data_IF_233081524298
#
_entry.id   IF_233081524298
#
_cell.length_a   1.000
_cell.length_b   1.000
_cell.length_c   1.000
_cell.angle_alpha   90.00
_cell.angle_beta   90.00
_cell.angle_gamma   90.00
#
_symmetry.space_group_name_H-M   'P 1'
#
loop_
_entity.id
_entity.type
_entity.pdbx_description
1 polymer ?
#
# COMPACT_ATOMS: atom_id res chain seq x y z
N UNK A 1 15.21 -55.02 -15.61
CA UNK A 1 14.16 -54.92 -15.11
C UNK A 1 13.80 -54.03 -14.23
N UNK A 2 13.06 -52.93 -14.80
CA UNK A 2 12.65 -51.41 -13.84
C UNK A 2 11.51 -52.11 -13.10
N UNK A 3 11.79 -51.45 -11.18
CA UNK A 3 11.11 -51.62 -10.73
C UNK A 3 9.52 -50.94 -11.19
N UNK A 4 8.48 -51.54 -11.23
CA UNK A 4 7.47 -50.66 -11.01
C UNK A 4 6.81 -50.06 -10.27
N UNK A 5 6.80 -49.14 -10.84
CA UNK A 5 5.70 -47.65 -9.85
C UNK A 5 4.37 -48.13 -9.41
N UNK A 6 4.11 -47.67 -8.04
CA UNK A 6 3.06 -48.16 -7.21
C UNK A 6 1.46 -47.42 -7.89
N UNK A 7 0.54 -48.42 -7.49
CA UNK A 7 -1.14 -48.21 -8.39
C UNK A 7 -1.22 -47.19 -8.19
N UNK A 8 -2.14 -46.11 -8.56
CA UNK A 8 -3.07 -45.03 -7.65
C UNK A 8 -3.93 -45.47 -6.37
N UNK A 9 -4.45 -46.75 -5.95
CA UNK A 9 -4.81 -47.34 -4.89
C UNK A 9 -4.05 -47.19 -3.89
N UNK A 10 -2.67 -47.40 -3.85
CA UNK A 10 -1.48 -47.61 -2.93
C UNK A 10 -1.42 -45.92 -2.56
N UNK A 11 -1.56 -44.85 -3.33
CA UNK A 11 -1.33 -43.04 -2.96
C UNK A 11 -2.44 -43.17 -2.31
N UNK A 12 -3.54 -43.46 -2.09
CA UNK A 12 -4.75 -43.11 -1.17
C UNK A 12 -4.91 -43.20 -0.24
N UNK A 13 -4.00 -44.36 0.54
CA UNK A 13 -4.18 -44.88 1.82
C UNK A 13 -3.18 -44.29 2.71
N UNK A 14 -2.30 -43.40 2.31
CA UNK A 14 -0.89 -42.59 2.91
C UNK A 14 -1.89 -40.83 3.56
N UNK A 15 -2.88 -40.51 2.95
CA UNK A 15 -3.86 -39.77 3.10
C UNK A 15 -4.64 -39.28 4.55
N UNK A 16 -4.99 -40.14 5.27
CA UNK A 16 -5.72 -40.30 6.12
C UNK A 16 -4.68 -41.05 7.31
N UNK A 17 -4.35 -40.25 7.97
CA UNK A 17 -3.72 -40.76 9.14
C UNK A 17 -3.82 -39.42 9.78
N UNK A 18 -4.21 -39.09 11.16
CA UNK A 18 -4.21 -38.03 12.01
C UNK A 18 -2.99 -37.84 12.48
N UNK A 19 -2.55 -36.41 12.39
CA UNK A 19 -1.22 -35.26 12.94
C UNK A 19 -1.00 -36.64 14.44
N UNK A 20 -0.44 -37.01 15.03
CA UNK A 20 -0.04 -36.52 16.77
C UNK A 20 -0.15 -35.45 17.38
N UNK A 21 -0.96 -34.77 18.18
CA UNK A 21 -0.95 -33.90 19.06
C UNK A 21 1.14 -32.91 18.91
N UNK A 22 0.97 -32.18 18.53
CA UNK A 22 2.25 -31.79 18.91
C UNK A 22 1.70 -30.61 19.59
N UNK A 23 2.42 -30.60 20.81
CA UNK A 23 1.58 -29.45 21.93
C UNK A 23 2.01 -28.23 21.25
N UNK A 24 0.76 -27.10 21.83
CA UNK A 24 0.82 -25.77 21.95
C UNK A 24 2.25 -25.30 22.22
N UNK A 25 3.32 -24.98 21.41
CA UNK A 25 4.05 -24.25 21.88
C UNK A 25 3.81 -22.25 22.13
N UNK A 26 3.80 -22.20 23.29
CA UNK A 26 3.04 -20.85 23.60
C UNK A 26 3.94 -19.71 23.06
N UNK A 27 2.71 -18.64 22.34
CA UNK A 27 3.59 -17.47 22.21
C UNK A 27 4.32 -16.67 22.62
N UNK A 28 5.44 -17.26 22.88
CA UNK A 28 6.77 -16.74 23.35
C UNK A 28 6.78 -15.38 22.62
N UNK A 29 7.39 -14.25 23.76
CA UNK A 29 7.60 -12.98 23.38
C UNK A 29 9.40 -13.51 23.30
N UNK A 30 9.71 -12.50 22.30
CA UNK A 30 11.52 -12.60 22.07
C UNK A 30 12.11 -11.93 23.50
N UNK A 31 13.15 -13.10 24.32
CA UNK A 31 13.99 -12.50 25.52
C UNK A 31 14.35 -11.47 25.33
N UNK A 32 13.56 -10.79 26.71
CA UNK A 32 14.33 -9.51 27.03
C UNK A 32 15.72 -9.27 27.01
N UNK A 33 16.33 -8.27 26.31
CA UNK A 33 17.84 -8.33 26.09
C UNK A 33 18.26 -8.40 27.10
N UNK A 34 19.46 -8.56 27.62
CA UNK A 34 19.91 -8.37 29.46
C UNK A 34 20.36 -6.90 29.76
N UNK A 35 20.06 -6.12 30.22
CA UNK A 35 20.43 -4.26 31.17
C UNK A 35 21.61 -4.64 31.22
N UNK A 36 22.17 -3.87 29.88
CA UNK A 36 23.85 -3.60 29.85
C UNK A 36 23.51 -2.27 30.90
N UNK A 37 24.64 -2.28 31.92
CA UNK A 37 24.58 -0.26 32.20
C UNK A 37 24.88 0.17 31.50
N UNK A 38 24.26 1.51 31.31
CA UNK A 38 24.48 2.65 30.45
C UNK A 38 25.97 3.11 31.03
N UNK A 39 26.87 2.65 29.65
CA UNK A 39 28.15 3.74 29.90
C UNK A 39 27.79 5.58 29.39
N UNK A 40 27.21 5.84 30.55
CA UNK A 40 27.09 7.56 30.37
C UNK A 40 28.59 8.30 29.88
N UNK A 41 27.89 8.57 28.37
CA UNK A 41 28.57 8.69 27.05
C UNK A 41 28.55 10.32 26.76
N UNK A 42 28.79 11.47 27.38
CA UNK A 42 28.18 12.82 27.21
C UNK A 42 28.03 13.26 25.76
N UNK A 43 26.99 12.52 25.25
CA UNK A 43 26.06 12.43 23.98
C UNK A 43 26.17 14.24 23.68
N UNK A 44 27.06 14.78 22.78
CA UNK A 44 26.54 16.18 22.10
C UNK A 44 25.32 15.79 21.17
N UNK A 45 24.19 16.81 20.69
CA UNK A 45 23.10 16.25 19.94
C UNK A 45 23.88 15.71 18.83
N UNK A 46 22.70 14.43 18.25
CA UNK A 46 23.31 14.37 16.74
C UNK A 46 23.49 14.43 16.03
N UNK A 47 24.47 14.62 15.34
CA UNK A 47 24.78 15.62 13.98
C UNK A 47 23.79 15.18 12.88
N UNK A 48 23.17 16.03 12.42
CA UNK A 48 22.15 16.50 11.26
C UNK A 48 23.19 15.93 10.17
N UNK A 49 22.02 14.59 9.42
CA UNK A 49 22.69 13.81 8.01
C UNK A 49 23.05 15.29 6.59
N UNK A 50 24.20 15.06 6.34
CA UNK A 50 24.60 15.97 4.90
C UNK A 50 24.76 15.14 3.93
N UNK A 51 24.18 16.16 2.64
CA UNK A 51 25.10 15.37 1.13
C UNK A 51 26.27 15.39 1.63
N UNK A 52 26.80 14.14 1.10
CA UNK A 52 28.56 13.62 0.77
C UNK A 52 28.59 12.55 2.53
N UNK A 53 27.80 12.36 3.13
CA UNK A 53 27.78 11.52 4.37
C UNK A 53 27.52 10.32 4.03
N UNK A 54 28.03 9.47 4.34
CA UNK A 54 28.49 7.84 3.90
C UNK A 54 27.90 6.98 5.24
N UNK A 55 27.01 5.69 5.15
CA UNK A 55 26.77 5.03 6.25
C UNK A 55 27.27 3.55 6.07
N UNK A 56 27.54 3.12 6.57
CA UNK A 56 27.42 1.38 6.53
C UNK A 56 26.63 0.63 7.43
N UNK A 57 25.83 -0.22 6.76
CA UNK A 57 24.63 -0.81 7.55
C UNK A 57 24.90 -2.61 7.20
N UNK A 58 24.77 -3.31 8.51
CA UNK A 58 24.73 -4.56 8.79
C UNK A 58 23.69 -5.59 7.75
N UNK A 59 24.17 -6.44 7.09
CA UNK A 59 23.35 -7.41 6.14
C UNK A 59 22.63 -8.33 6.88
N UNK A 60 21.81 -9.38 6.42
CA UNK A 60 21.28 -10.52 7.05
C UNK A 60 22.28 -11.40 7.17
N UNK A 61 23.53 -11.86 6.45
CA UNK A 61 24.32 -13.07 6.67
C UNK A 61 25.43 -12.05 7.42
N UNK A 62 25.50 -11.22 7.98
CA UNK A 62 26.55 -10.98 8.94
C UNK A 62 27.97 -9.63 8.10
N UNK A 63 27.47 -9.86 6.98
CA UNK A 63 28.26 -8.67 5.81
C UNK A 63 27.77 -7.17 6.04
N UNK A 64 28.76 -6.36 5.73
CA UNK A 64 28.00 -4.91 5.08
C UNK A 64 27.77 -4.53 4.12
N UNK A 65 26.65 -3.72 4.04
CA UNK A 65 26.64 -2.96 2.46
C UNK A 65 26.86 -0.80 3.17
N UNK A 66 26.95 -0.54 1.85
CA UNK A 66 26.90 0.87 2.48
C UNK A 66 25.79 1.92 1.41
N UNK A 67 25.49 3.21 1.72
CA UNK A 67 24.76 4.20 0.86
C UNK A 67 25.69 5.19 1.53
N UNK A 68 25.37 6.21 0.32
CA UNK A 68 25.90 7.97 0.61
C UNK A 68 24.74 8.66 0.28
N UNK A 69 24.32 9.55 0.94
CA UNK A 69 23.55 10.65 0.83
C UNK A 69 24.08 11.80 -0.75
N UNK A 70 23.07 12.20 -1.38
CA UNK A 70 23.40 12.88 -2.51
C UNK A 70 22.51 14.39 -2.41
N UNK A 71 21.40 14.16 -1.51
CA UNK A 71 21.12 15.35 -1.35
C UNK A 71 19.88 15.20 -0.19
N UNK A 72 19.55 16.32 0.88
CA UNK A 72 18.88 16.92 1.61
C UNK A 72 18.16 17.21 1.43
N UNK A 73 16.67 17.08 1.97
CA UNK A 73 15.25 18.35 1.98
C UNK A 73 14.57 18.21 2.76
N UNK A 74 14.75 18.95 3.95
CA UNK A 74 13.48 18.63 5.06
C UNK A 74 13.85 17.64 5.98
N UNK A 75 13.05 16.44 6.08
CA UNK A 75 13.22 15.54 6.71
C UNK A 75 13.60 14.18 5.92
N UNK A 76 14.20 14.63 4.51
CA UNK A 76 14.07 13.87 3.42
C UNK A 76 15.70 13.55 3.36
N UNK A 77 16.42 12.41 2.60
CA UNK A 77 17.34 11.88 2.20
C UNK A 77 17.19 11.38 1.07
N UNK A 78 18.08 12.00 -0.04
CA UNK A 78 18.36 11.14 -1.69
C UNK A 78 19.65 10.25 -1.04
N UNK A 79 19.12 9.06 -1.23
CA UNK A 79 20.20 7.85 -0.82
C UNK A 79 20.52 7.12 -2.08
N UNK A 80 21.53 6.90 -2.36
CA UNK A 80 22.48 5.99 -3.13
C UNK A 80 22.65 5.17 -2.68
N UNK A 81 22.34 3.75 -3.09
CA UNK A 81 23.76 2.64 -2.58
C UNK A 81 24.72 2.27 -3.13
N UNK A 82 25.62 1.94 -2.18
CA UNK A 82 26.79 1.30 -3.03
C UNK A 82 26.70 0.16 -3.48
N UNK A 83 27.75 -0.54 -4.15
CA UNK A 83 28.35 -1.67 -4.29
C UNK A 83 28.95 -2.47 -3.51
N UNK A 84 29.12 -1.88 -2.36
CA UNK A 84 30.28 -2.26 -1.57
C UNK A 84 29.47 -3.42 -0.47
N UNK A 85 30.01 -4.17 -0.49
CA UNK A 85 29.74 -5.63 -0.14
C UNK A 85 30.69 -6.48 0.58
N UNK A 86 30.92 -6.24 2.07
CA UNK A 86 32.35 -6.87 3.21
C UNK A 86 31.90 -7.25 3.83
N UNK A 87 32.94 -8.12 4.52
CA UNK A 87 32.53 -8.73 6.20
C UNK A 87 33.15 -7.99 7.25
N UNK A 88 33.62 -6.80 7.12
CA UNK A 88 33.71 -5.89 7.62
C UNK A 88 33.37 -4.25 7.08
N UNK A 89 32.98 -2.81 7.95
CA UNK A 89 32.13 -1.60 7.74
C UNK A 89 33.52 -1.13 6.56
N UNK A 90 32.99 -0.54 5.27
CA UNK A 90 34.10 -0.09 4.32
C UNK A 90 35.14 0.82 4.58
N UNK A 91 35.79 1.08 5.08
CA UNK A 91 37.00 2.14 4.96
C UNK A 91 36.54 3.09 4.09
N UNK A 92 36.65 4.76 4.29
CA UNK A 92 36.52 5.70 3.86
C UNK A 92 36.72 5.97 2.53
N UNK A 93 37.83 5.39 2.23
CA UNK A 93 38.91 5.62 1.18
C UNK A 93 38.50 4.15 -0.06
N UNK A 94 37.47 3.53 0.20
CA UNK A 94 36.98 2.19 -0.19
C UNK A 94 36.66 2.86 -1.79
N UNK A 95 36.55 2.70 -2.90
CA UNK A 95 36.31 3.41 -4.14
C UNK A 95 35.13 2.99 -4.21
N UNK A 96 34.36 1.92 -4.06
CA UNK A 96 32.86 1.11 -4.27
C UNK A 96 32.29 2.39 -3.56
N UNK A 97 32.39 2.97 -2.74
CA UNK A 97 31.79 4.37 -2.18
C UNK A 97 30.71 5.59 -2.82
N UNK A 98 31.85 5.40 -3.80
CA UNK A 98 31.81 6.59 -5.14
C UNK A 98 30.83 6.30 -5.88
N UNK A 99 30.30 4.30 -6.00
CA UNK A 99 29.89 4.18 -7.33
C UNK A 99 28.47 3.84 -6.51
N UNK A 100 27.26 3.99 -7.86
CA UNK A 100 25.83 3.93 -7.58
C UNK A 100 25.57 2.47 -7.40
N UNK A 101 24.84 1.57 -7.29
CA UNK A 101 24.87 0.10 -7.34
C UNK A 101 23.62 0.54 -8.83
N UNK A 102 23.93 -0.49 -9.84
CA UNK A 102 23.30 -0.92 -10.72
C UNK A 102 22.38 -2.62 -9.90
N UNK A 103 21.31 -2.29 -10.68
CA UNK A 103 20.11 -3.63 -10.28
C UNK A 103 19.74 -4.32 -11.69
N UNK A 104 19.94 -5.44 -11.62
CA UNK A 104 19.46 -6.04 -12.43
C UNK A 104 18.84 -7.11 -12.44
N UNK A 105 18.16 -7.42 -11.10
CA UNK A 105 17.38 -7.97 -10.60
C UNK A 105 16.32 -7.81 -10.90
N UNK A 106 14.97 -8.73 -11.12
CA UNK A 106 13.74 -8.78 -11.46
C UNK A 106 13.69 -7.52 -12.35
N UNK A 107 12.94 -6.90 -12.32
CA UNK A 107 12.67 -5.92 -13.13
C UNK A 107 12.98 -4.31 -13.57
N UNK A 108 14.43 -4.55 -12.62
CA UNK A 108 14.78 -3.42 -12.41
C UNK A 108 16.03 -2.95 -13.85
N UNK A 109 16.02 -3.91 -14.55
CA UNK A 109 17.14 -3.72 -16.24
C UNK A 109 17.86 -2.91 -15.95
N UNK A 110 19.08 -2.66 -15.12
CA UNK A 110 19.94 -1.68 -14.85
C UNK A 110 20.07 -0.60 -14.40
N UNK A 111 18.89 -0.27 -13.53
CA UNK A 111 18.42 0.58 -12.78
C UNK A 111 19.53 1.50 -11.72
N UNK A 112 19.44 2.47 -11.33
CA UNK A 112 20.41 2.39 -10.10
C UNK A 112 19.57 2.35 -8.86
N UNK A 113 20.19 1.80 -7.95
CA UNK A 113 19.50 1.92 -6.37
C UNK A 113 19.97 3.14 -6.12
N UNK A 114 18.43 4.02 -6.13
CA UNK A 114 18.56 5.35 -5.46
C UNK A 114 17.00 5.60 -4.82
N UNK A 115 17.08 6.15 -3.72
CA UNK A 115 15.73 6.28 -3.28
C UNK A 115 15.53 7.50 -2.21
N UNK A 116 14.52 8.17 -2.18
CA UNK A 116 14.08 9.38 -1.37
C UNK A 116 13.59 7.95 -0.16
N UNK A 117 14.52 8.46 1.23
CA UNK A 117 14.17 8.12 2.81
C UNK A 117 13.78 9.23 3.80
N UNK A 118 12.92 9.16 4.41
CA UNK A 118 12.66 10.10 5.37
C UNK A 118 12.89 9.52 6.81
N UNK A 119 13.04 10.97 7.38
CA UNK A 119 13.23 10.54 9.01
C UNK A 119 15.22 10.66 9.18
N UNK A 120 15.33 9.89 10.46
CA UNK A 120 16.76 9.90 10.45
C UNK A 120 17.31 8.33 10.14
N UNK A 121 18.43 8.28 10.02
CA UNK A 121 19.52 6.66 9.66
C UNK A 121 18.67 5.98 11.03
N UNK A 122 18.93 4.50 10.91
CA UNK A 122 18.65 3.46 11.98
C UNK A 122 20.01 3.68 13.21
N UNK A 123 19.30 3.32 14.55
CA UNK A 123 20.27 3.10 15.55
C UNK A 123 21.76 2.05 15.01
N UNK A 124 21.27 1.58 14.08
CA UNK A 124 22.36 0.09 13.30
C UNK A 124 23.05 0.57 12.44
N UNK A 125 23.04 1.70 11.58
CA UNK A 125 23.74 2.70 10.50
C UNK A 125 25.38 2.99 11.31
N UNK A 126 26.08 2.66 10.62
CA UNK A 126 27.67 3.30 11.30
C UNK A 126 28.15 4.66 10.27
N UNK A 127 28.19 5.42 10.36
CA UNK A 127 28.70 6.57 10.04
C UNK A 127 30.10 6.09 9.36
N UNK A 128 31.01 5.89 8.41
CA UNK A 128 31.62 5.69 7.69
C UNK A 128 32.23 6.91 8.02
N UNK A 129 31.84 8.09 7.10
CA UNK A 129 32.63 9.78 6.93
C UNK A 129 31.78 10.21 5.82
N UNK A 130 32.67 11.30 5.46
CA UNK A 130 31.84 12.24 4.26
C UNK A 130 32.52 12.22 3.50
N UNK A 131 31.84 12.23 1.84
CA UNK A 131 32.86 12.43 0.65
C UNK A 131 32.35 13.40 0.38
N UNK A 132 33.13 14.84 0.07
CA UNK A 132 32.53 15.23 -0.68
C UNK A 132 31.62 15.30 -2.38
N UNK A 133 30.45 16.01 -2.73
CA UNK A 133 29.70 15.26 -3.65
C UNK A 133 30.74 16.23 -4.83
N UNK A 134 30.69 15.48 -6.23
CA UNK A 134 30.97 15.60 -7.48
C UNK A 134 29.96 16.49 -8.04
N UNK A 135 30.18 17.41 -8.81
CA UNK A 135 29.05 18.50 -9.73
C UNK A 135 28.01 17.48 -10.91
N UNK A 136 28.41 16.52 -10.77
CA UNK A 136 27.40 15.65 -11.49
C UNK A 136 26.52 14.85 -10.70
N UNK A 137 26.92 14.64 -9.50
CA UNK A 137 26.29 14.09 -8.02
C UNK A 137 25.14 14.93 -7.66
N UNK A 138 25.05 16.28 -7.29
CA UNK A 138 24.85 17.26 -7.19
C UNK A 138 23.61 18.03 -7.47
N UNK A 139 23.52 17.39 -9.18
CA UNK A 139 22.63 17.60 -10.16
C UNK A 139 21.88 16.21 -10.61
N UNK A 140 21.85 15.23 -9.44
CA UNK A 140 21.35 14.03 -9.57
C UNK A 140 20.12 13.86 -9.38
N UNK A 141 19.37 13.82 -10.40
CA UNK A 141 17.67 13.27 -9.78
C UNK A 141 17.50 11.81 -9.52
N UNK A 142 16.23 11.64 -8.11
CA UNK A 142 15.48 10.39 -8.43
C UNK A 142 14.10 10.23 -8.12
N UNK A 143 13.59 9.88 -8.27
CA UNK A 143 11.94 9.75 -8.18
C UNK A 143 11.83 8.81 -7.61
N UNK A 144 12.15 8.00 -6.99
CA UNK A 144 11.67 6.64 -6.07
C UNK A 144 11.76 6.88 -4.78
N UNK A 145 10.72 6.78 -3.78
CA UNK A 145 10.69 6.78 -2.33
C UNK A 145 10.29 5.78 -1.90
N UNK A 146 11.06 5.32 -1.14
CA UNK A 146 11.14 4.37 -0.11
C UNK A 146 10.67 3.31 1.62
N UNK A 147 10.27 5.14 1.79
CA UNK A 147 9.90 5.02 3.34
C UNK A 147 10.75 5.87 4.50
N UNK A 148 10.83 4.99 5.15
CA UNK A 148 11.59 5.32 6.75
C UNK A 148 12.80 5.02 6.51
N UNK A 149 13.50 6.40 6.57
CA UNK A 149 15.24 5.72 6.63
C UNK A 149 15.92 4.77 7.58
N UNK A 150 15.55 4.87 8.87
CA UNK A 150 15.77 2.94 9.61
C UNK A 150 15.40 1.94 9.39
N UNK A 151 14.51 1.79 8.17
CA UNK A 151 14.06 0.57 7.17
C UNK A 151 14.93 0.70 6.21
N UNK A 152 15.83 0.66 5.79
CA UNK A 152 16.74 0.90 4.80
C UNK A 152 16.74 -0.44 3.81
N UNK A 153 16.20 -1.08 2.71
CA UNK A 153 16.26 -1.76 1.88
C UNK A 153 17.78 -2.51 1.95
N UNK A 154 18.08 -3.85 1.98
CA UNK A 154 19.72 -3.87 1.65
C UNK A 154 20.02 -4.37 0.27
N UNK A 155 20.20 -3.09 -0.63
CA UNK A 155 19.51 -3.58 -2.04
C UNK A 155 21.22 -3.81 -2.50
N UNK A 156 22.39 -3.70 -2.18
CA UNK A 156 23.48 -4.55 -2.66
C UNK A 156 23.59 -5.80 -2.27
N UNK A 157 23.12 -6.38 -1.24
CA UNK A 157 22.66 -8.24 -0.64
C UNK A 157 21.97 -8.37 -1.88
N UNK A 158 20.50 -7.89 -2.52
CA UNK A 158 19.67 -8.51 -2.99
C UNK A 158 20.31 -8.65 -4.14
N UNK A 159 20.78 -7.31 -4.97
CA UNK A 159 21.66 -8.10 -6.27
C UNK A 159 22.86 -8.85 -6.32
N UNK A 160 23.59 -8.66 -4.94
CA UNK A 160 24.45 -10.41 -4.90
C UNK A 160 23.86 -11.32 -4.71
N UNK A 161 22.69 -11.98 -4.14
CA UNK A 161 22.05 -12.81 -4.00
C UNK A 161 21.28 -13.01 -5.71
N UNK A 162 20.79 -12.24 -6.38
CA UNK A 162 20.54 -12.81 -7.64
C UNK A 162 21.96 -13.21 -8.68
N UNK A 163 23.31 -12.46 -8.17
CA UNK A 163 24.06 -13.24 -9.01
C UNK A 163 24.78 -14.31 -8.47
N UNK A 164 24.68 -14.53 -7.49
CA UNK A 164 25.16 -15.53 -6.73
C UNK A 164 24.58 -16.71 -6.17
N UNK A 165 22.84 -16.64 -5.83
CA UNK A 165 22.12 -17.41 -4.94
C UNK A 165 20.32 -16.92 -5.64
N UNK A 166 20.08 -16.73 -6.78
CA UNK A 166 19.14 -16.94 -7.76
C UNK A 166 17.79 -17.82 -6.99
N UNK A 167 18.02 -19.38 -7.43
CA UNK A 167 17.25 -19.73 -7.40
C UNK A 167 16.90 -20.06 -5.66
N UNK A 168 17.96 -19.95 -4.59
CA UNK A 168 16.98 -19.56 -3.83
C UNK A 168 16.10 -18.20 -3.18
N UNK A 169 17.34 -17.40 -3.40
CA UNK A 169 16.16 -15.87 -3.76
C UNK A 169 15.29 -15.62 -4.27
N UNK A 170 14.76 -16.04 -5.36
CA UNK A 170 13.90 -16.13 -6.38
C UNK A 170 12.68 -17.02 -5.42
N UNK A 171 12.61 -17.94 -4.99
CA UNK A 171 12.08 -19.09 -4.18
C UNK A 171 11.43 -18.14 -2.82
N UNK A 172 12.66 -17.77 -1.96
CA UNK A 172 12.44 -16.74 -0.53
C UNK A 172 11.25 -15.69 -0.88
N UNK A 173 11.51 -14.62 -2.30
CA UNK A 173 10.80 -13.61 -2.21
C UNK A 173 9.38 -13.76 -2.93
N UNK A 174 9.45 -14.94 -3.97
CA UNK A 174 8.22 -15.99 -4.36
C UNK A 174 6.99 -16.35 -2.76
N UNK A 175 7.55 -16.99 -1.85
CA UNK A 175 7.55 -17.43 -0.91
C UNK A 175 6.67 -16.49 0.50
N UNK A 176 7.54 -15.55 0.50
CA UNK A 176 7.01 -13.69 1.39
C UNK A 176 5.90 -13.33 0.37
N UNK A 177 5.76 -13.35 -1.07
CA UNK A 177 4.96 -12.49 -1.34
C UNK A 177 3.61 -13.14 -1.56
N UNK A 178 3.48 -14.94 -1.60
CA UNK A 178 2.44 -15.72 -1.20
C UNK A 178 1.97 -15.52 -0.31
N UNK A 179 2.77 -15.27 1.02
CA UNK A 179 2.30 -15.36 2.48
C UNK A 179 2.07 -14.00 2.49
N UNK A 180 2.43 -12.99 2.02
CA UNK A 180 1.64 -11.59 2.40
C UNK A 180 0.26 -11.46 1.31
N UNK A 181 0.15 -12.69 0.40
CA UNK A 181 -1.39 -12.61 -0.62
C UNK A 181 -2.44 -13.17 0.37
N UNK A 182 -1.58 -14.42 1.04
CA UNK A 182 -2.23 -15.38 1.89
C UNK A 182 -2.87 -14.43 3.22
N UNK A 183 -2.27 -13.59 3.64
CA UNK A 183 -2.37 -12.49 4.70
C UNK A 183 -3.52 -11.66 4.29
N UNK A 184 -3.20 -10.66 3.28
CA UNK A 184 -4.35 -9.93 2.41
C UNK A 184 -5.67 -10.82 2.51
N UNK A 185 -5.51 -11.81 2.03
CA UNK A 185 -6.47 -12.48 2.08
C UNK A 185 -7.63 -13.36 2.94
N UNK A 186 -6.26 -13.58 4.46
CA UNK A 186 -6.90 -13.89 5.57
C UNK A 186 -7.64 -12.41 6.05
N UNK A 187 -6.86 -11.12 5.62
CA UNK A 187 -7.77 -10.00 5.93
C UNK A 187 -8.94 -9.72 4.88
N UNK A 188 -9.16 -10.27 3.51
CA UNK A 188 -10.00 -9.91 3.50
C UNK A 188 -11.19 -10.54 3.79
N UNK A 189 -10.95 -11.45 3.86
CA UNK A 189 -12.08 -12.80 4.58
C UNK A 189 -12.35 -12.21 6.42
N UNK A 190 -11.54 -11.87 7.08
CA UNK A 190 -11.92 -11.22 8.69
C UNK A 190 -11.95 -9.90 8.42
N UNK A 191 -12.33 -8.58 6.94
CA UNK A 191 -12.80 -8.15 7.08
C UNK A 191 -14.27 -8.27 7.35
N UNK A 192 -14.49 -7.49 8.37
CA UNK A 192 -16.02 -7.70 9.52
C UNK A 192 -17.07 -7.77 8.22
N UNK A 193 -18.21 -8.69 8.84
CA UNK A 193 -19.18 -8.88 8.25
C UNK A 193 -20.00 -7.63 7.69
N UNK A 194 -20.72 -7.85 6.70
CA UNK A 194 -21.19 -6.80 5.56
C UNK A 194 -21.87 -5.89 7.25
N UNK A 195 -22.12 -4.61 7.32
CA UNK A 195 -23.25 -4.16 8.36
C UNK A 195 -24.33 -4.41 7.83
N UNK A 196 -25.74 -4.08 8.68
CA UNK A 196 -26.81 -3.82 8.10
C UNK A 196 -26.80 -2.39 7.60
N UNK A 197 -27.49 -1.90 6.31
CA UNK A 197 -27.17 -0.41 5.68
C UNK A 197 -28.38 0.51 6.62
N UNK A 198 -27.62 1.86 6.93
CA UNK A 198 -27.93 2.99 7.42
C UNK A 198 -29.27 3.16 6.75
N UNK A 199 -30.34 3.66 7.95
CA UNK A 199 -31.36 4.45 7.21
C UNK A 199 -31.66 5.28 6.43
N UNK A 200 -32.25 5.46 5.09
CA UNK A 200 -31.73 6.47 4.11
C UNK A 200 -32.24 7.69 4.63
N UNK A 201 -32.71 7.85 5.86
CA UNK A 201 -33.28 9.71 6.21
C UNK A 201 -31.39 9.47 7.09
N UNK A 202 -31.02 8.95 8.01
CA UNK A 202 -29.90 9.00 8.25
C UNK A 202 -28.52 9.51 7.75
N UNK A 203 -28.41 8.35 6.13
CA UNK A 203 -27.23 8.52 5.16
C UNK A 203 -27.40 9.84 4.07
N UNK A 204 -28.93 10.44 4.23
CA UNK A 204 -29.16 11.98 3.49
C UNK A 204 -28.68 12.91 4.07
N UNK A 205 -29.08 13.10 5.09
CA UNK A 205 -28.86 13.86 6.40
C UNK A 205 -27.08 13.79 6.40
N UNK A 206 -26.60 12.86 6.26
CA UNK A 206 -24.70 13.22 6.23
C UNK A 206 -24.46 13.65 4.93
N UNK A 207 -24.93 12.77 3.76
CA UNK A 207 -24.87 13.79 2.77
C UNK A 207 -25.18 15.13 2.25
N UNK A 208 -26.29 15.45 3.30
CA UNK A 208 -26.40 17.37 3.14
C UNK A 208 -25.42 17.85 3.88
N UNK A 209 -23.89 16.93 4.31
CA UNK A 209 -22.96 17.99 5.20
C UNK A 209 -22.00 18.39 3.45
N UNK A 210 -22.06 17.73 2.97
CA UNK A 210 -21.49 18.31 1.73
C UNK A 210 -20.71 19.62 1.60
N UNK A 211 -20.03 20.30 1.86
CA UNK A 211 -19.69 21.92 1.75
C UNK A 211 -19.28 22.39 -0.22
N UNK A 212 -20.40 22.20 -0.57
CA UNK A 212 -20.42 22.53 -1.73
C UNK A 212 -19.54 24.14 -2.19
N UNK A 213 -19.90 24.91 -1.22
CA UNK A 213 -19.33 26.25 -1.06
C UNK A 213 -18.12 26.36 -1.41
N UNK A 214 -17.02 25.01 -0.84
CA UNK A 214 -15.76 24.50 -0.92
C UNK A 214 -15.89 23.82 -2.57
N UNK A 215 -16.43 24.26 -3.17
CA UNK A 215 -15.86 23.41 -5.00
C UNK A 215 -14.82 23.71 -5.67
N UNK A 216 -14.02 22.96 -5.89
CA UNK A 216 -12.85 23.34 -6.79
C UNK A 216 -11.46 22.49 -5.50
N UNK A 217 -11.77 21.94 -4.44
CA UNK A 217 -11.37 21.52 -3.37
C UNK A 217 -11.86 20.57 -2.87
N UNK A 218 -11.92 19.02 -3.30
CA UNK A 218 -12.90 17.82 -2.81
C UNK A 218 -12.63 17.53 -1.03
N UNK A 219 -11.60 17.73 -0.91
CA UNK A 219 -11.29 17.27 0.96
C UNK A 219 -11.92 18.38 1.13
N UNK A 220 -12.17 19.50 1.33
CA UNK A 220 -13.18 20.26 1.65
C UNK A 220 -13.92 20.36 1.46
N UNK A 221 -15.15 19.86 0.01
CA UNK A 221 -16.14 19.53 0.13
C UNK A 221 -16.64 18.29 0.69
N UNK A 222 -15.69 17.32 1.44
CA UNK A 222 -15.91 15.73 1.82
C UNK A 222 -15.88 16.11 3.59
N UNK A 223 -14.58 17.22 4.10
CA UNK A 223 -14.23 16.97 4.97
C UNK A 223 -15.75 17.26 6.15
N UNK A 224 -16.15 17.93 6.55
CA UNK A 224 -17.90 18.05 7.26
C UNK A 224 -18.54 16.89 7.40
N UNK A 225 -18.48 16.14 6.85
CA UNK A 225 -19.27 14.47 6.37
C UNK A 225 -18.38 14.02 6.85
N UNK A 226 -17.11 13.48 6.49
CA UNK A 226 -15.51 12.60 7.50
C UNK A 226 -15.56 12.97 8.43
N UNK A 227 -15.85 14.27 8.85
CA UNK A 227 -15.48 14.58 10.73
C UNK A 227 -16.75 14.31 11.10
N UNK A 228 -17.73 14.35 10.98
CA UNK A 228 -19.45 13.81 11.76
C UNK A 228 -19.50 12.55 11.62
N UNK A 229 -18.84 11.84 10.54
CA UNK A 229 -18.87 10.07 10.57
C UNK A 229 -17.72 9.64 11.69
N UNK A 230 -16.55 10.09 11.60
CA UNK A 230 -15.45 9.86 12.43
C UNK A 230 -15.55 10.15 14.25
N UNK A 231 -16.31 11.53 14.10
CA UNK A 231 -17.12 11.33 15.73
C UNK A 231 -18.05 10.70 16.30
N UNK A 232 -18.86 9.84 14.80
CA UNK A 232 -19.52 8.64 15.49
C UNK A 232 -18.87 7.28 15.89
N UNK A 233 -19.38 6.50 15.72
CA UNK A 233 -18.86 5.18 16.17
C UNK A 233 -18.54 4.54 15.01
N UNK A 234 -18.02 3.12 14.84
CA UNK A 234 -17.09 2.33 14.34
C UNK A 234 -18.50 1.62 13.39
N UNK A 235 -19.56 1.36 14.23
CA UNK A 235 -20.44 0.81 13.33
C UNK A 235 -20.93 1.72 12.34
N UNK A 236 -21.50 3.25 12.78
CA UNK A 236 -22.05 4.00 11.71
C UNK A 236 -21.39 4.36 10.86
N UNK A 237 -19.71 4.46 11.14
CA UNK A 237 -19.09 4.18 9.79
C UNK A 237 -19.13 3.26 8.69
N UNK A 238 -19.54 2.27 9.51
CA UNK A 238 -19.19 0.69 8.15
C UNK A 238 -21.07 0.67 7.91
N UNK A 239 -21.74 1.00 8.57
CA UNK A 239 -23.29 1.38 7.97
C UNK A 239 -23.29 2.13 6.84
N UNK A 240 -22.95 3.43 7.09
CA UNK A 240 -22.61 4.67 5.86
C UNK A 240 -21.76 3.94 4.78
N UNK A 241 -20.83 3.03 4.77
CA UNK A 241 -20.45 2.71 3.53
C UNK A 241 -21.06 1.37 3.13
N UNK A 242 -21.67 0.57 3.69
CA UNK A 242 -23.00 -0.56 3.15
C UNK A 242 -23.74 0.66 2.35
N UNK A 243 -24.23 1.51 2.88
CA UNK A 243 -25.70 2.47 2.70
C UNK A 243 -24.99 2.76 1.41
N UNK A 244 -23.61 4.17 0.90
CA UNK A 244 -22.97 4.24 -0.58
C UNK A 244 -22.52 3.19 -1.08
N UNK A 245 -22.40 2.11 -0.84
CA UNK A 245 -22.11 0.76 -1.72
C UNK A 245 -23.61 0.63 -2.22
N UNK A 246 -24.53 0.22 -1.87
CA UNK A 246 -25.52 -0.51 -1.93
C UNK A 246 -26.46 0.86 -3.15
N UNK A 247 -26.30 1.95 -3.11
CA UNK A 247 -26.65 2.97 -3.66
C UNK A 247 -26.26 3.32 -5.12
N UNK A 248 -24.87 3.00 -5.34
CA UNK A 248 -23.76 2.74 -6.17
C UNK A 248 -24.16 1.82 -7.18
N UNK A 249 -24.28 0.66 -6.61
CA UNK A 249 -24.68 -0.60 -6.83
C UNK A 249 -26.00 -0.66 -7.57
N UNK A 250 -27.11 -0.11 -7.09
CA UNK A 250 -28.28 -0.18 -7.81
C UNK A 250 -28.06 1.09 -9.21
N UNK A 251 -27.15 1.98 -9.41
CA UNK A 251 -27.13 2.86 -10.43
C UNK A 251 -26.02 2.02 -11.51
N UNK A 252 -25.66 0.72 -11.05
CA UNK A 252 -24.54 0.11 -11.91
C UNK A 252 -25.70 -0.48 -12.90
N UNK A 253 -25.83 0.03 -14.28
CA UNK A 253 -27.02 -0.51 -14.76
C UNK A 253 -26.02 0.12 -16.32
N UNK A 254 -26.25 -0.55 -17.32
CA UNK A 254 -26.07 -0.66 -18.91
C UNK A 254 -26.49 0.96 -19.17
N UNK A 255 -28.31 0.89 -18.99
CA UNK A 255 -28.72 2.29 -19.46
C UNK A 255 -28.47 3.22 -18.39
N UNK A 256 -28.06 3.70 -17.39
CA UNK A 256 -27.16 4.96 -16.81
C UNK A 256 -25.66 4.69 -17.50
N UNK A 257 -25.10 3.61 -17.97
CA UNK A 257 -24.07 4.30 -18.68
C UNK A 257 -24.11 4.68 -19.89
N UNK A 258 -25.14 4.60 -20.30
CA UNK A 258 -25.52 5.50 -21.53
C UNK A 258 -25.47 6.73 -21.67
N UNK A 259 -26.16 7.30 -20.69
CA UNK A 259 -25.87 8.24 -20.78
C UNK A 259 -25.12 9.40 -19.84
N UNK A 260 -24.09 9.08 -19.41
CA UNK A 260 -22.78 10.00 -18.64
C UNK A 260 -21.96 11.07 -19.65
N UNK A 261 -22.46 11.05 -20.98
CA UNK A 261 -22.22 12.10 -21.40
C UNK A 261 -21.28 11.34 -22.41
N UNK A 262 -19.99 12.05 -22.47
CA UNK A 262 -19.21 11.41 -23.57
C UNK A 262 -18.60 10.70 -23.26
N UNK A 263 -18.18 10.13 -22.17
CA UNK A 263 -17.28 9.04 -21.99
C UNK A 263 -19.10 7.32 -21.57
N UNK A 264 -19.98 8.00 -22.18
CA UNK A 264 -20.61 7.12 -22.08
C UNK A 264 -20.44 5.68 -23.14
N UNK A 265 -21.22 4.51 -22.22
CA UNK A 265 -21.16 3.13 -22.84
C UNK A 265 -21.82 3.45 -24.08
N UNK A 266 -20.75 2.91 -25.12
CA UNK A 266 -21.24 2.82 -26.95
C UNK A 266 -21.42 1.55 -27.45
N UNK A 267 -21.18 0.59 -26.42
CA UNK A 267 -21.15 -0.61 -27.05
C UNK A 267 -20.08 -1.32 -26.62
N UNK A 268 -19.96 -2.55 -26.96
CA UNK A 268 -18.82 -3.79 -26.43
C UNK A 268 -17.30 -3.37 -27.41
N UNK A 269 -17.46 -2.99 -28.36
CA UNK A 269 -16.07 -2.27 -29.59
C UNK A 269 -15.97 -1.51 -29.25
N UNK A 270 -16.56 -0.25 -27.97
CA UNK A 270 -15.83 1.22 -27.97
C UNK A 270 -15.38 1.25 -26.45
N UNK A 271 -14.04 2.02 -26.31
CA UNK A 271 -13.85 2.10 -25.00
C UNK A 271 -14.74 2.92 -23.81
N UNK A 272 -15.06 2.15 -23.06
CA UNK A 272 -15.10 2.29 -21.58
C UNK A 272 -14.72 2.81 -20.47
N UNK A 273 -14.81 3.59 -19.93
CA UNK A 273 -13.73 4.04 -18.59
C UNK A 273 -14.76 3.35 -17.14
N UNK A 274 -14.34 2.36 -16.90
CA UNK A 274 -15.14 2.02 -15.51
C UNK A 274 -14.92 2.62 -14.28
N UNK A 275 -13.93 3.61 -14.13
CA UNK A 275 -13.66 4.81 -13.18
C UNK A 275 -14.88 5.88 -13.39
N UNK A 276 -14.44 6.50 -14.47
CA UNK A 276 -15.85 7.54 -15.06
C UNK A 276 -16.87 7.19 -14.64
N UNK A 277 -17.22 5.81 -14.93
CA UNK A 277 -18.84 5.82 -14.42
C UNK A 277 -19.18 5.25 -13.30
N UNK A 278 -18.18 5.03 -12.49
CA UNK A 278 -18.22 5.00 -11.13
C UNK A 278 -18.43 6.68 -10.11
N UNK A 279 -17.84 6.98 -10.65
CA UNK A 279 -17.48 8.51 -10.02
C UNK A 279 -18.87 9.50 -10.67
N UNK A 280 -19.22 8.95 -11.98
CA UNK A 280 -20.81 9.70 -12.39
C UNK A 280 -21.96 9.17 -11.29
N UNK A 281 -21.87 8.13 -10.81
CA UNK A 281 -22.55 7.39 -9.94
C UNK A 281 -22.43 8.19 -8.41
N UNK A 282 -21.20 8.17 -7.90
CA UNK A 282 -20.83 9.30 -6.83
C UNK A 282 -21.90 10.57 -7.30
N UNK A 283 -21.59 11.37 -8.43
CA UNK A 283 -22.27 12.85 -8.56
C UNK A 283 -23.85 12.45 -8.23
N UNK A 284 -24.08 11.67 -8.87
CA UNK A 284 -25.86 11.37 -8.12
C UNK A 284 -26.36 11.10 -7.20
N UNK A 285 -25.85 10.03 -6.12
CA UNK A 285 -25.72 10.23 -4.76
C UNK A 285 -25.57 11.64 -4.20
N UNK A 286 -24.31 12.05 -4.78
CA UNK A 286 -23.74 13.35 -3.77
C UNK A 286 -24.69 14.88 -4.03
N UNK A 287 -25.38 14.93 -5.02
CA UNK A 287 -27.08 15.51 -5.17
C UNK A 287 -28.06 15.05 -4.35
N UNK A 288 -27.97 14.54 -3.35
CA UNK A 288 -28.99 14.04 -2.46
C UNK A 288 -30.04 13.00 -2.92
N UNK A 289 -30.77 13.04 -1.81
CA UNK A 289 -31.92 11.96 -2.05
C UNK A 289 -33.35 12.06 -3.53
N UNK A 290 -33.56 13.29 -3.61
CA UNK A 290 -34.71 13.69 -4.99
C UNK A 290 -34.02 13.05 -5.66
N UNK A 291 -32.23 13.80 -6.14
CA UNK A 291 -31.92 13.78 -7.65
C UNK A 291 -31.57 11.91 -7.52
N UNK A 292 -30.92 11.48 -6.89
CA UNK A 292 -30.80 10.26 -6.81
C UNK A 292 -31.99 9.44 -6.83
N UNK A 293 -33.40 9.64 -6.67
CA UNK A 293 -34.57 8.93 -6.39
C UNK A 293 -34.77 9.07 -7.99
N UNK A 294 -34.65 10.41 -8.86
CA UNK A 294 -34.81 10.65 -10.25
C UNK A 294 -34.24 10.27 -11.18
N UNK A 295 -33.00 10.10 -11.02
CA UNK A 295 -31.69 9.45 -11.67
C UNK A 295 -32.13 8.01 -12.22
N UNK A 296 -32.26 7.07 -10.56
CA UNK A 296 -32.31 5.79 -10.59
C UNK A 296 -33.73 5.06 -11.18
N UNK A 297 -34.89 6.29 -11.27
CA UNK A 297 -35.65 5.83 -12.56
C UNK A 297 -36.09 6.14 -13.48
N UNK A 298 -34.76 6.79 -13.82
CA UNK A 298 -34.81 7.64 -15.37
C UNK A 298 -33.45 7.72 -15.52
N UNK A 299 -32.41 6.60 -15.77
CA UNK A 299 -31.50 6.56 -16.95
C UNK A 299 -30.93 8.13 -17.60
N UNK A 300 -31.94 8.55 -18.66
CA UNK A 300 -31.49 9.94 -19.11
C UNK A 300 -31.33 10.71 -18.23
N UNK A 301 -31.95 11.11 -17.15
CA UNK A 301 -31.37 11.89 -16.25
C UNK A 301 -30.19 12.40 -15.88
N UNK A 302 -28.97 11.04 -15.71
CA UNK A 302 -27.91 10.86 -15.64
C UNK A 302 -26.69 11.84 -15.92
N UNK A 303 -26.12 13.12 -14.62
CA UNK A 303 -25.43 14.12 -15.16
C UNK A 303 -24.26 13.70 -15.74
N UNK A 304 -23.92 14.85 -17.45
CA UNK A 304 -23.20 14.34 -18.06
C UNK A 304 -22.06 14.80 -17.83
N UNK A 305 -20.69 14.13 -18.33
CA UNK A 305 -19.65 14.54 -17.85
C UNK A 305 -19.10 15.04 -16.52
N UNK A 306 -20.03 14.77 -15.22
CA UNK A 306 -19.04 15.36 -14.07
C UNK A 306 -18.90 13.49 -13.04
N UNK A 307 -18.17 13.93 -12.74
CA UNK A 307 -17.33 13.19 -10.89
C UNK A 307 -17.37 13.55 -10.07
N UNK A 308 -17.32 13.06 -9.18
CA UNK A 308 -16.95 12.85 -7.56
C UNK A 308 -16.55 12.20 -7.02
N UNK A 309 -15.46 11.18 -7.37
CA UNK A 309 -14.64 10.63 -6.76
C UNK A 309 -14.71 10.31 -5.47
N UNK A 310 -13.95 11.57 -4.58
CA UNK A 310 -13.71 11.78 -3.25
C UNK A 310 -15.06 11.13 -2.02
N UNK A 311 -16.32 10.76 -2.54
CA UNK A 311 -17.24 9.98 -2.09
C UNK A 311 -16.94 8.84 -1.48
N UNK A 312 -15.67 8.30 -2.42
CA UNK A 312 -15.86 6.98 -2.32
C UNK A 312 -14.47 7.06 -1.08
N UNK A 313 -13.75 7.86 -1.15
CA UNK A 313 -12.96 7.96 0.31
C UNK A 313 -13.46 8.03 1.56
N UNK A 314 -14.63 8.86 1.91
CA UNK A 314 -15.30 9.31 3.03
C UNK A 314 -15.22 8.44 3.93
N UNK A 315 -15.72 7.19 3.60
CA UNK A 315 -15.61 6.03 5.11
C UNK A 315 -14.27 5.90 5.49
N UNK A 316 -13.28 5.74 4.55
CA UNK A 316 -12.28 5.42 5.02
C UNK A 316 -11.12 6.16 5.54
N UNK A 317 -11.61 7.60 5.27
CA UNK A 317 -11.28 8.66 5.69
C UNK A 317 -11.73 9.12 7.32
N UNK A 318 -13.01 8.75 7.48
CA UNK A 318 -13.56 8.92 8.55
C UNK A 318 -13.30 7.97 9.90
N UNK A 319 -12.72 6.46 9.31
CA UNK A 319 -12.39 5.65 10.33
C UNK A 319 -10.85 5.85 10.38
N UNK A 320 -10.14 6.09 9.58
CA UNK A 320 -8.46 6.51 9.80
C UNK A 320 -8.88 7.91 11.13
N UNK A 321 -9.59 8.54 10.70
CA UNK A 321 -9.75 9.34 11.88
C UNK A 321 -10.11 9.03 13.34
N UNK A 322 -10.59 8.01 13.34
CA UNK A 322 -11.39 7.12 13.94
C UNK A 322 -10.50 6.48 15.28
N UNK A 323 -9.59 5.91 14.25
CA UNK A 323 -8.96 4.94 14.94
C UNK A 323 -7.29 4.70 14.88
N UNK A 324 -6.92 5.70 13.76
CA UNK A 324 -5.39 5.66 13.02
C UNK A 324 -5.08 4.53 12.34
N UNK A 325 -6.03 3.72 11.94
CA UNK A 325 -5.78 2.25 11.16
C UNK A 325 -6.28 2.60 9.60
N UNK A 326 -6.08 1.70 8.68
CA UNK A 326 -6.79 1.23 7.52
C UNK A 326 -8.13 0.76 7.51
N UNK A 327 -8.81 0.58 7.11
CA UNK A 327 -10.48 -0.10 7.14
C UNK A 327 -10.02 -1.59 6.69
N UNK A 328 -10.97 -1.83 7.56
CA UNK A 328 -10.87 -3.31 7.71
C UNK A 328 -12.37 -4.17 7.65
N UNK A 329 -12.89 -3.52 6.47
CA UNK A 329 -14.45 -3.93 6.22
C UNK A 329 -14.68 -4.50 4.69
N UNK A 330 -15.46 -4.99 4.63
CA UNK A 330 -16.22 -5.59 3.27
C UNK A 330 -17.48 -4.84 3.62
N UNK A 331 -18.33 -4.31 2.19
CA UNK A 331 -19.75 -4.25 2.27
C UNK A 331 -19.95 -5.42 1.45
N UNK A 332 -21.81 -5.73 1.79
CA UNK A 332 -22.62 -6.83 0.89
C UNK A 332 -22.18 -6.85 -0.98
N UNK A 333 -22.58 -5.86 -1.31
CA UNK A 333 -22.64 -5.18 -2.63
C UNK A 333 -20.93 -4.72 -3.07
N UNK A 334 -20.20 -5.43 -3.97
CA UNK A 334 -19.20 -4.30 -4.75
C UNK A 334 -19.87 -3.23 -5.17
N UNK A 335 -19.76 -2.12 -4.77
CA UNK A 335 -19.80 -1.11 -5.91
C UNK A 335 -19.11 -0.29 -7.14
N UNK A 336 -17.91 -1.27 -7.57
CA UNK A 336 -17.68 -1.12 -8.59
C UNK A 336 -18.29 -1.42 -10.19
N UNK A 337 -17.88 -0.90 -11.11
CA UNK A 337 -18.62 -1.20 -12.21
C UNK A 337 -18.88 -2.60 -12.47
N UNK A 338 -20.07 -2.88 -13.18
CA UNK A 338 -20.33 -4.65 -13.54
C UNK A 338 -20.75 -5.14 -12.73
N UNK A 339 -20.27 -4.87 -11.18
CA UNK A 339 -20.81 -5.50 -10.19
C UNK A 339 -22.50 -5.82 -9.90
N UNK A 340 -22.93 -4.76 -10.60
CA UNK A 340 -24.17 -5.28 -10.56
C UNK A 340 -24.94 -6.07 -12.12
N UNK A 341 -24.57 -7.37 -12.41
CA UNK A 341 -24.71 -8.39 -13.60
C UNK A 341 -25.87 -8.63 -13.70
N UNK A 342 -27.22 -7.90 -13.20
CA UNK A 342 -28.17 -7.93 -13.54
C UNK A 342 -28.14 -6.65 -14.04
N UNK A 343 -28.18 -5.51 -14.04
CA UNK A 343 -28.02 -4.37 -14.23
C UNK A 343 -27.49 -4.17 -15.56
N UNK A 344 -26.38 -4.99 -16.12
CA UNK A 344 -25.80 -4.96 -17.45
C UNK A 344 -26.45 -6.20 -18.51
N UNK A 345 -26.99 -6.78 -17.89
CA UNK A 345 -27.96 -7.74 -18.88
C UNK A 345 -29.19 -7.47 -20.12
#
# INVERSE_FOLDING_TARGET
MAPKKPSKAQRAKARLAPPERREKSANAKPPKKPNRPRLDDGSAAPRPVQPGDIYAYPLPDGRFGAVRILAVKGKSQHVAHTPYIGAKPPRIDDPQLLEVLRQHRFAFKGSRAEDWLDGKPGPELIRVGHIALTAAEQKQQCNAYAGAFKNIYPEVHAEWRWAHDRASFEREMGAEEEADEAERTKQRARAQKPEDPMADRSFWRLIDLLAWDKSGDDDAVIGPLVAELGAGSERRIRQFAETLSHKLYLLDTRAHAEHMGEDGWKGDDAPFSVDAFLYARCVVVANGEAFYAKVLRDPTAMPPDLEFEALLGVPSLAWELKTGDDPEWSTAVDHETFANGAGWR
#
